data_IF_328777248929
#
_entry.id   IF_328777248929
#
_cell.length_a   1.000
_cell.length_b   1.000
_cell.length_c   1.000
_cell.angle_alpha   90.00
_cell.angle_beta   90.00
_cell.angle_gamma   90.00
#
_symmetry.space_group_name_H-M   'P 1'
#
loop_
_entity.id
_entity.type
_entity.pdbx_description
1 polymer ?
#
# COMPACT_ATOMS: atom_id res chain seq x y z
N UNK A 1 -1.03 1.86 19.85
CA UNK A 1 -0.25 3.50 19.25
C UNK A 1 -1.15 3.61 18.24
N UNK A 2 -2.34 4.33 18.32
CA UNK A 2 -3.13 4.30 16.67
C UNK A 2 -3.16 6.21 16.35
N UNK A 3 -2.09 6.32 17.11
CA UNK A 3 -1.94 8.35 17.19
C UNK A 3 -1.87 8.35 15.68
N UNK A 4 -1.15 7.75 14.68
CA UNK A 4 -0.31 7.66 13.43
C UNK A 4 -1.47 7.53 12.00
N UNK A 5 -2.10 6.57 12.90
CA UNK A 5 -3.89 5.84 11.54
C UNK A 5 -4.83 6.70 11.78
N UNK A 6 -4.71 7.31 12.87
CA UNK A 6 -5.78 8.55 13.07
C UNK A 6 -5.59 9.43 12.44
N UNK A 7 -4.50 10.17 12.11
CA UNK A 7 -3.69 11.24 11.56
C UNK A 7 -4.52 11.27 10.11
N UNK A 8 -4.22 9.69 9.16
CA UNK A 8 -4.19 8.60 7.79
C UNK A 8 -6.16 8.77 8.03
N UNK A 9 -6.71 8.37 8.67
CA UNK A 9 -8.47 8.25 8.81
C UNK A 9 -8.92 10.07 8.34
N UNK A 10 -8.24 10.70 9.33
CA UNK A 10 -8.93 12.18 9.86
C UNK A 10 -8.42 12.77 8.38
N UNK A 11 -7.41 12.49 7.32
CA UNK A 11 -6.79 13.31 6.37
C UNK A 11 -7.56 12.65 4.76
N UNK A 12 -7.97 11.21 4.96
CA UNK A 12 -9.02 10.53 3.92
C UNK A 12 -10.26 11.14 4.05
N UNK A 13 -10.81 10.97 5.46
CA UNK A 13 -12.08 12.04 5.65
C UNK A 13 -12.19 13.20 4.76
N UNK A 14 -11.37 13.81 5.66
CA UNK A 14 -11.26 15.42 4.81
C UNK A 14 -11.24 15.72 3.12
N UNK A 15 -10.05 14.81 2.90
CA UNK A 15 -10.33 14.60 1.55
C UNK A 15 -11.68 14.25 0.69
N UNK A 16 -12.30 12.81 1.26
CA UNK A 16 -13.92 12.43 0.63
C UNK A 16 -14.24 13.55 0.78
N UNK A 17 -14.67 14.64 2.05
CA UNK A 17 -15.66 15.63 2.23
C UNK A 17 -15.63 16.54 0.83
N UNK A 18 -13.98 16.87 0.61
CA UNK A 18 -13.81 17.97 -0.18
C UNK A 18 -13.70 17.60 -2.02
N UNK A 19 -13.55 16.25 -2.14
CA UNK A 19 -13.48 15.68 -3.27
C UNK A 19 -14.13 15.93 -4.36
N UNK A 20 -15.50 16.51 -4.64
CA UNK A 20 -16.22 16.86 -5.30
C UNK A 20 -16.42 18.31 -6.03
N UNK A 21 -15.10 18.77 -4.63
CA UNK A 21 -15.28 20.36 -5.04
C UNK A 21 -14.32 20.05 -6.59
N UNK A 22 -13.17 19.35 -6.47
CA UNK A 22 -12.51 18.71 -7.86
C UNK A 22 -13.07 18.64 -9.31
N UNK A 23 -14.58 18.30 -9.11
CA UNK A 23 -14.86 17.80 -10.22
C UNK A 23 -16.41 18.40 -10.84
N UNK A 24 -16.70 19.37 -9.57
CA UNK A 24 -17.04 20.77 -9.47
C UNK A 24 -16.73 22.04 -10.41
N UNK A 25 -15.07 22.40 -10.62
CA UNK A 25 -14.26 22.95 -11.07
C UNK A 25 -13.52 22.67 -12.14
N UNK A 26 -13.88 21.57 -12.33
CA UNK A 26 -13.48 20.63 -14.03
C UNK A 26 -11.75 20.45 -14.01
N UNK A 27 -11.26 20.19 -12.69
CA UNK A 27 -9.80 19.51 -12.62
C UNK A 27 -10.00 18.54 -13.06
N UNK A 28 -10.85 17.34 -12.70
CA UNK A 28 -11.02 16.37 -13.32
C UNK A 28 -12.47 15.76 -13.87
N UNK A 29 -12.53 14.75 -14.28
CA UNK A 29 -13.81 14.39 -14.74
C UNK A 29 -14.31 13.14 -13.74
N UNK A 30 -13.36 12.73 -13.18
CA UNK A 30 -13.54 11.45 -12.01
C UNK A 30 -12.30 11.04 -11.13
N UNK A 31 -12.59 10.90 -10.17
CA UNK A 31 -11.48 10.68 -8.66
C UNK A 31 -11.22 9.30 -8.88
N UNK A 32 -11.69 8.63 -9.53
CA UNK A 32 -11.56 6.90 -9.74
C UNK A 32 -9.99 6.60 -9.93
N UNK A 33 -8.84 7.04 -9.03
CA UNK A 33 -7.85 6.47 -9.37
C UNK A 33 -7.54 5.51 -8.26
N UNK A 34 -7.24 4.14 -9.25
CA UNK A 34 -6.41 3.01 -8.13
C UNK A 34 -5.88 3.09 -7.18
N UNK A 35 -4.88 3.61 -7.72
CA UNK A 35 -3.80 4.29 -6.26
C UNK A 35 -4.72 4.86 -4.94
N UNK A 36 -5.52 6.07 -5.16
CA UNK A 36 -6.70 6.72 -4.13
C UNK A 36 -7.33 5.58 -3.34
N UNK A 37 -7.93 4.79 -4.54
CA UNK A 37 -8.88 3.87 -3.61
C UNK A 37 -8.01 2.60 -2.90
N UNK A 38 -6.84 2.36 -3.11
CA UNK A 38 -5.93 2.04 -2.41
C UNK A 38 -5.99 2.04 -0.73
N UNK A 39 -5.25 3.75 -0.93
CA UNK A 39 -5.19 4.09 -0.34
C UNK A 39 -6.52 4.60 1.35
N UNK A 40 -7.40 4.23 0.58
CA UNK A 40 -8.68 3.89 1.58
C UNK A 40 -8.74 2.82 2.49
N UNK A 41 -8.03 1.56 1.81
CA UNK A 41 -8.11 0.24 2.30
C UNK A 41 -6.72 0.24 2.94
N UNK A 42 -5.79 0.63 3.08
CA UNK A 42 -4.32 1.06 3.92
C UNK A 42 -4.66 1.05 5.64
N UNK A 43 -5.22 1.93 5.65
CA UNK A 43 -5.75 1.70 7.49
C UNK A 43 -6.44 0.51 8.08
N UNK A 44 -7.34 0.05 7.55
CA UNK A 44 -8.37 -1.31 7.46
C UNK A 44 -7.13 -2.48 7.37
N UNK A 45 -6.11 -2.61 5.89
CA UNK A 45 -5.28 -2.97 6.27
C UNK A 45 -4.08 -2.99 7.35
N UNK A 46 -3.62 -2.29 7.80
CA UNK A 46 -2.94 -1.81 9.04
C UNK A 46 -3.14 -2.42 10.07
N UNK A 47 -4.71 -2.40 10.28
CA UNK A 47 -5.46 -2.67 11.79
C UNK A 47 -5.38 -4.36 11.20
N UNK A 48 -5.51 -4.88 10.52
CA UNK A 48 -6.42 -6.13 10.25
C UNK A 48 -5.30 -7.33 9.95
N UNK A 49 -4.07 -6.62 9.52
CA UNK A 49 -2.98 -7.80 8.86
C UNK A 49 -1.68 -6.94 9.90
N UNK A 50 -1.56 -6.25 10.62
CA UNK A 50 -0.68 -5.25 11.20
C UNK A 50 0.31 -5.18 11.15
N UNK A 51 1.97 -4.66 10.65
CA UNK A 51 2.65 -4.05 9.98
C UNK A 51 3.15 -5.55 9.36
N UNK A 52 3.89 -4.92 8.58
CA UNK A 52 4.05 -5.96 7.16
C UNK A 52 5.92 -6.30 7.79
N UNK A 53 6.04 -6.75 9.27
CA UNK A 53 7.40 -7.06 9.69
C UNK A 53 8.18 -8.15 9.04
N UNK A 54 7.21 -9.05 8.26
CA UNK A 54 8.19 -10.37 7.39
C UNK A 54 7.70 -10.58 5.90
N UNK A 55 7.83 -9.48 5.19
CA UNK A 55 7.95 -9.00 3.98
C UNK A 55 9.32 -8.76 3.31
N UNK A 56 10.29 -9.28 4.28
CA UNK A 56 11.62 -8.41 3.60
C UNK A 56 11.98 -9.32 2.82
N UNK A 57 12.71 -9.14 1.29
CA UNK A 57 12.67 -9.81 0.05
C UNK A 57 14.21 -10.52 0.60
N UNK A 58 14.13 -11.07 1.53
CA UNK A 58 15.86 -11.66 1.44
C UNK A 58 15.40 -13.46 1.47
N UNK A 59 14.16 -13.29 2.14
CA UNK A 59 13.49 -15.19 1.75
C UNK A 59 13.74 -15.23 0.91
N UNK A 60 13.45 -14.55 -0.45
CA UNK A 60 13.13 -14.50 -1.90
C UNK A 60 14.73 -14.14 -2.54
N UNK A 61 15.03 -13.39 -2.11
CA UNK A 61 16.83 -13.75 -2.43
C UNK A 61 17.73 -14.52 -1.96
N UNK A 62 17.18 -15.00 -1.11
CA UNK A 62 18.36 -16.45 -0.68
C UNK A 62 17.78 -17.81 -1.41
N UNK A 63 16.70 -17.64 -1.78
CA UNK A 63 15.88 -18.35 -3.05
C UNK A 63 16.75 -18.71 -4.20
N UNK A 64 16.43 -16.76 -4.55
CA UNK A 64 17.47 -16.95 -5.65
C UNK A 64 18.78 -17.37 -6.02
N UNK A 65 19.68 -17.15 -4.85
CA UNK A 65 21.20 -17.58 -4.30
C UNK A 65 21.00 -19.42 -4.34
N UNK A 66 20.19 -19.76 -3.66
CA UNK A 66 20.23 -21.21 -3.56
C UNK A 66 19.80 -22.36 -5.04
N UNK A 67 18.85 -21.31 -5.89
CA UNK A 67 18.85 -21.87 -7.36
C UNK A 67 20.14 -21.64 -7.92
N UNK A 68 20.63 -20.71 -7.97
CA UNK A 68 21.91 -20.28 -9.09
C UNK A 68 22.99 -21.60 -8.66
N UNK A 69 23.18 -21.10 -7.31
CA UNK A 69 24.38 -22.68 -7.00
C UNK A 69 23.87 -23.85 -7.18
N UNK A 70 22.74 -24.52 -6.79
CA UNK A 70 22.29 -25.57 -7.13
C UNK A 70 21.95 -26.12 -8.95
N UNK A 71 21.79 -24.41 -9.45
CA UNK A 71 22.04 -24.73 -10.89
C UNK A 71 23.82 -24.85 -11.69
N UNK A 72 25.12 -24.50 -10.80
CA UNK A 72 26.12 -24.31 -11.43
C UNK A 72 26.89 -25.13 -10.52
N UNK A 73 26.59 -26.60 -10.11
CA UNK A 73 26.86 -27.58 -9.65
C UNK A 73 26.87 -28.91 -10.82
N UNK A 74 27.32 -29.22 -11.75
CA UNK A 74 27.46 -30.75 -12.59
C UNK A 74 27.64 -31.16 -11.87
N UNK A 75 27.53 -32.58 -11.60
CA UNK A 75 27.59 -34.03 -11.30
C UNK A 75 28.48 -34.47 -12.71
#
# INVERSE_FOLDING_TARGET
NNTTLGYMVAALKEFHQHKNYFIEVQCCEHLNLPKLHSLMHYVESIELFGTTDNYSTEMFEQLHIDFANMAGVPN
#
